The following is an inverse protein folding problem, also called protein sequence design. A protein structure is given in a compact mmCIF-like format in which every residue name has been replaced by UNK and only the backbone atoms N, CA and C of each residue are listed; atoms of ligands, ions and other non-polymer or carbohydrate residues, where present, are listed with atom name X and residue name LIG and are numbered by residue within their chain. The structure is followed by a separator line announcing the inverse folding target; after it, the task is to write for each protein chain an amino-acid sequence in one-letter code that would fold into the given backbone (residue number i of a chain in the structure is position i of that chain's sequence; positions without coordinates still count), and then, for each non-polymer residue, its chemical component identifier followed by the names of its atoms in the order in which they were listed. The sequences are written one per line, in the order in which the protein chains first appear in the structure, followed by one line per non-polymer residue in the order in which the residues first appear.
data_IF_645849116346
#
_entry.id   IF_645849116346
#
_cell.length_a   1.000
_cell.length_b   1.000
_cell.length_c   1.000
_cell.angle_alpha   90.00
_cell.angle_beta   90.00
_cell.angle_gamma   90.00
#
_symmetry.space_group_name_H-M   'P 1'
#
loop_
_entity.id
_entity.type
_entity.pdbx_description
1 polymer ?
#
# COMPACT_ATOMS: atom_id res chain seq x y z
N UNK A 1 -82.40 27.20 -18.75
CA UNK A 1 -82.05 26.04 -17.78
C UNK A 1 -80.75 25.92 -18.58
N UNK A 2 -79.32 26.87 -18.85
CA UNK A 2 -78.47 26.63 -19.21
C UNK A 2 -77.37 26.93 -17.71
N UNK A 3 -77.60 27.57 -17.38
CA UNK A 3 -76.42 28.10 -16.27
C UNK A 3 -75.88 26.98 -15.49
N UNK A 4 -76.42 25.86 -14.94
CA UNK A 4 -75.71 24.72 -14.46
C UNK A 4 -75.15 23.78 -14.91
N UNK A 5 -75.46 23.85 -16.33
CA UNK A 5 -74.18 22.79 -17.33
C UNK A 5 -72.72 23.35 -16.98
N UNK A 6 -72.32 24.95 -17.10
CA UNK A 6 -71.10 25.34 -17.38
C UNK A 6 -70.38 25.50 -15.76
N UNK A 7 -71.01 25.31 -14.51
CA UNK A 7 -70.78 25.02 -13.41
C UNK A 7 -70.07 23.68 -12.82
N UNK A 8 -70.77 22.95 -13.77
CA UNK A 8 -70.05 21.29 -13.52
C UNK A 8 -69.19 20.84 -13.90
N UNK A 9 -69.03 21.55 -15.41
CA UNK A 9 -67.92 21.26 -16.08
C UNK A 9 -66.59 21.78 -15.74
N UNK A 10 -66.99 23.52 -15.05
CA UNK A 10 -65.66 23.69 -14.39
C UNK A 10 -65.49 23.05 -13.10
N UNK A 11 -66.29 22.85 -12.00
CA UNK A 11 -65.82 21.82 -10.93
C UNK A 11 -65.40 20.14 -11.49
N UNK A 12 -65.36 19.75 -12.54
CA UNK A 12 -64.78 18.71 -13.17
C UNK A 12 -63.39 19.25 -13.41
N UNK A 13 -63.34 19.83 -13.94
CA UNK A 13 -62.00 20.45 -14.42
C UNK A 13 -60.96 20.80 -13.40
N UNK A 14 -61.88 21.67 -12.55
CA UNK A 14 -60.73 21.86 -11.40
C UNK A 14 -60.40 20.67 -10.75
N UNK A 15 -61.51 19.67 -10.31
CA UNK A 15 -60.82 17.96 -9.71
C UNK A 15 -59.61 17.65 -10.82
N UNK A 16 -60.30 17.65 -11.87
CA UNK A 16 -59.20 16.42 -12.69
C UNK A 16 -57.57 17.77 -12.21
N UNK A 17 -57.37 18.92 -12.70
CA UNK A 17 -55.94 20.02 -12.46
C UNK A 17 -55.59 19.62 -10.92
N UNK A 18 -56.23 19.68 -9.92
CA UNK A 18 -55.76 19.05 -8.69
C UNK A 18 -55.27 17.79 -8.87
N UNK A 19 -56.02 16.78 -9.45
CA UNK A 19 -55.26 15.36 -8.79
C UNK A 19 -54.09 15.33 -10.06
N UNK A 20 -54.01 15.38 -11.51
CA UNK A 20 -52.87 15.90 -12.51
C UNK A 20 -51.85 16.14 -11.48
N UNK A 21 -52.06 17.18 -11.01
CA UNK A 21 -50.85 17.57 -10.14
C UNK A 21 -50.15 17.02 -8.98
N UNK A 22 -51.18 16.51 -8.20
CA UNK A 22 -51.01 15.80 -7.30
C UNK A 22 -50.21 14.37 -7.68
N UNK A 23 -50.27 13.61 -8.88
CA UNK A 23 -49.85 12.73 -9.21
C UNK A 23 -48.29 12.85 -9.90
N UNK A 24 -48.24 14.29 -10.81
CA UNK A 24 -47.15 14.50 -11.29
C UNK A 24 -46.06 14.53 -10.25
N UNK A 25 -46.43 15.71 -9.26
CA UNK A 25 -45.50 15.84 -7.82
C UNK A 25 -45.05 14.65 -7.02
N UNK A 26 -45.79 13.47 -6.64
CA UNK A 26 -45.83 12.42 -6.13
C UNK A 26 -44.54 11.23 -7.27
N UNK A 27 -44.78 11.22 -9.10
CA UNK A 27 -43.94 10.81 -9.72
C UNK A 27 -42.50 11.58 -9.21
N UNK A 28 -42.44 12.63 -8.88
CA UNK A 28 -40.98 13.58 -9.41
C UNK A 28 -40.78 12.99 -8.06
N UNK A 29 -41.61 13.34 -6.73
CA UNK A 29 -40.99 12.80 -5.57
C UNK A 29 -40.15 11.36 -5.55
N UNK A 30 -40.62 10.71 -5.56
CA UNK A 30 -40.04 9.17 -6.03
C UNK A 30 -39.17 9.09 -6.64
N UNK A 31 -39.44 9.64 -7.63
CA UNK A 31 -38.14 10.10 -9.24
C UNK A 31 -36.59 10.56 -7.93
N UNK A 32 -36.90 11.40 -7.23
CA UNK A 32 -35.96 12.30 -6.29
C UNK A 32 -35.18 11.25 -5.27
N UNK A 33 -36.45 10.88 -4.74
CA UNK A 33 -35.81 9.57 -3.41
C UNK A 33 -35.08 8.31 -4.17
N UNK A 34 -35.51 8.01 -5.54
CA UNK A 34 -34.30 7.02 -6.13
C UNK A 34 -32.97 7.48 -6.45
N UNK A 35 -32.72 9.01 -6.64
CA UNK A 35 -31.79 9.32 -7.02
C UNK A 35 -30.73 10.00 -5.85
N UNK A 36 -31.47 10.14 -4.99
CA UNK A 36 -30.87 10.55 -3.32
C UNK A 36 -30.35 9.18 -3.25
N UNK A 37 -31.25 8.14 -2.97
CA UNK A 37 -30.49 6.82 -2.31
C UNK A 37 -29.66 6.59 -3.33
N UNK A 38 -29.50 6.58 -4.55
CA UNK A 38 -28.90 6.00 -5.30
C UNK A 38 -27.32 6.84 -5.08
N UNK A 39 -27.16 8.36 -5.36
CA UNK A 39 -26.35 9.03 -4.83
C UNK A 39 -25.72 8.64 -3.63
N UNK A 40 -26.26 8.14 -2.21
CA UNK A 40 -26.12 7.69 -1.18
C UNK A 40 -24.66 6.49 -0.99
N UNK A 41 -25.24 5.75 -1.88
CA UNK A 41 -24.45 4.14 -1.76
C UNK A 41 -23.03 4.53 -3.04
N UNK A 42 -23.33 5.64 -3.42
CA UNK A 42 -22.20 5.85 -4.65
C UNK A 42 -21.15 6.98 -3.34
N UNK A 43 -21.45 7.38 -2.64
CA UNK A 43 -21.00 8.39 -1.83
C UNK A 43 -19.97 7.30 -0.49
N UNK A 44 -20.78 6.31 -0.01
CA UNK A 44 -20.54 5.45 0.74
C UNK A 44 -19.36 4.33 0.01
N UNK A 45 -19.43 4.06 -0.89
CA UNK A 45 -18.53 3.50 -1.86
C UNK A 45 -17.14 3.98 -1.77
N UNK A 46 -17.49 5.28 -1.96
CA UNK A 46 -16.41 6.09 -2.11
C UNK A 46 -15.49 6.65 -1.01
N UNK A 47 -16.40 7.22 0.07
CA UNK A 47 -15.70 6.79 1.38
C UNK A 47 -14.79 5.28 1.81
N UNK A 48 -15.78 3.79 1.87
CA UNK A 48 -14.16 2.85 1.53
C UNK A 48 -13.50 2.14 1.15
N UNK A 49 -13.75 2.92 -0.58
CA UNK A 49 -12.30 3.11 -1.22
C UNK A 49 -11.25 4.24 -0.34
N UNK A 50 -11.76 5.20 0.04
CA UNK A 50 -10.80 6.48 0.19
C UNK A 50 -10.18 5.97 1.51
N UNK A 51 -10.71 5.44 2.19
CA UNK A 51 -9.92 5.06 3.85
C UNK A 51 -9.70 3.43 3.41
N UNK A 52 -9.94 2.51 2.59
CA UNK A 52 -8.81 1.59 1.94
C UNK A 52 -6.94 2.34 1.63
N UNK A 53 -7.50 3.14 0.68
CA UNK A 53 -6.50 4.05 -0.36
C UNK A 53 -5.49 4.53 1.11
N UNK A 54 -6.34 5.34 2.21
CA UNK A 54 -5.70 6.36 3.18
C UNK A 54 -4.59 5.44 3.93
N UNK A 55 -5.09 4.05 4.09
CA UNK A 55 -4.66 3.05 5.10
C UNK A 55 -3.40 2.00 3.92
N UNK A 56 -3.82 1.96 3.00
CA UNK A 56 -2.65 1.85 2.07
C UNK A 56 -0.91 2.74 2.28
N UNK A 57 -1.63 3.71 1.63
CA UNK A 57 -0.51 4.80 1.70
C UNK A 57 0.01 5.18 2.81
N UNK A 58 -0.49 5.07 4.40
CA UNK A 58 -0.04 4.70 5.62
C UNK A 58 1.29 3.66 5.66
N UNK A 59 0.59 2.60 5.00
CA UNK A 59 1.52 1.11 4.86
C UNK A 59 2.94 1.35 4.20
N UNK A 60 2.71 2.10 3.19
CA UNK A 60 3.73 1.92 2.03
C UNK A 60 4.62 3.13 2.73
N UNK A 61 4.48 4.23 3.35
CA UNK A 61 5.49 4.87 3.98
C UNK A 61 6.34 4.34 5.04
N UNK A 62 5.34 3.56 5.69
CA UNK A 62 5.92 2.98 7.09
C UNK A 62 6.93 2.07 6.75
N UNK A 63 6.28 0.95 5.60
CA UNK A 63 7.24 -0.19 5.39
C UNK A 63 8.53 0.39 4.40
N UNK A 64 8.54 1.79 3.70
CA UNK A 64 9.77 2.01 3.10
C UNK A 64 10.74 3.28 3.83
N UNK A 65 10.21 3.21 5.19
CA UNK A 65 10.80 3.93 6.09
C UNK A 65 11.52 2.83 6.77
N UNK A 66 11.38 1.60 7.69
CA UNK A 66 11.65 0.69 7.86
C UNK A 66 12.98 -0.24 6.76
N UNK A 67 12.56 0.03 5.22
CA UNK A 67 13.29 -0.44 4.33
C UNK A 67 14.23 0.01 4.18
N UNK A 68 14.27 1.79 4.28
CA UNK A 68 15.54 2.72 3.84
C UNK A 68 16.36 2.50 5.25
N UNK A 69 16.25 2.04 6.59
CA UNK A 69 16.79 2.35 7.59
C UNK A 69 17.75 0.91 7.93
N UNK A 70 16.68 -0.05 7.23
CA UNK A 70 17.54 -1.30 7.74
C UNK A 70 18.49 -1.75 6.11
N UNK A 71 18.42 -0.91 5.15
CA UNK A 71 19.55 -1.09 4.39
C UNK A 71 20.70 -0.10 4.34
N UNK A 72 20.42 0.94 5.29
CA UNK A 72 21.61 2.04 6.13
C UNK A 72 22.29 0.96 6.71
N UNK A 73 21.95 0.76 8.03
CA UNK A 73 22.37 -0.13 8.54
C UNK A 73 22.89 -1.43 8.02
N UNK A 74 22.58 -2.08 6.96
CA UNK A 74 23.44 -3.12 6.25
C UNK A 74 24.39 -2.45 5.29
N UNK A 75 24.31 -1.49 4.70
CA UNK A 75 25.70 -0.68 4.17
C UNK A 75 26.68 0.08 5.39
N UNK A 76 26.37 0.42 6.29
CA UNK A 76 26.90 0.63 7.28
C UNK A 76 28.16 -0.34 7.49
N UNK A 77 27.69 -1.50 7.91
CA UNK A 77 28.22 -2.97 8.24
C UNK A 77 29.20 -3.13 6.87
N UNK A 78 28.84 -2.94 6.15
CA UNK A 78 29.86 -3.42 4.81
C UNK A 78 30.88 -2.23 4.82
N UNK A 79 30.17 -1.25 5.23
CA UNK A 79 31.52 0.05 4.98
C UNK A 79 32.48 -0.26 6.04
N UNK A 80 32.04 -0.91 7.49
CA UNK A 80 33.20 -0.83 8.77
C UNK A 80 33.99 -1.98 8.30
N UNK A 81 33.70 -3.08 7.43
CA UNK A 81 34.37 -4.21 7.12
C UNK A 81 35.27 -4.11 6.07
N UNK A 82 34.76 -3.41 4.86
CA UNK A 82 35.61 -2.99 4.03
C UNK A 82 37.04 -1.65 4.30
N UNK A 83 36.57 -0.71 4.63
CA UNK A 83 37.53 0.05 5.40
C UNK A 83 38.45 -0.77 6.68
N UNK A 84 37.76 -1.70 7.23
CA UNK A 84 38.57 -2.45 8.47
C UNK A 84 39.44 -3.48 7.50
N UNK A 85 39.01 -3.93 5.96
CA UNK A 85 40.08 -4.73 5.18
C UNK A 85 40.64 -3.68 4.56
N UNK A 86 40.73 -3.02 4.08
CA UNK A 86 41.79 -2.17 3.39
C UNK A 86 42.55 -1.49 4.33
N UNK A 87 42.63 -1.06 5.39
CA UNK A 87 43.17 -0.28 6.44
C UNK A 87 43.95 -1.49 7.32
N UNK A 88 43.75 -2.96 7.19
CA UNK A 88 44.53 -3.99 7.54
C UNK A 88 45.81 -4.39 6.84
N UNK A 89 45.30 -4.57 5.43
CA UNK A 89 45.97 -4.71 3.94
C UNK A 89 47.43 -3.45 3.81
N UNK A 90 46.48 -2.39 4.19
CA UNK A 90 47.38 -1.13 3.41
C UNK A 90 48.14 -0.61 5.43
N UNK A 91 48.07 -1.15 6.18
CA UNK A 91 48.61 -1.10 7.15
C UNK A 91 50.29 -1.58 7.79
N UNK A 92 50.22 -2.61 7.05
CA UNK A 92 51.27 -3.72 6.54
C UNK A 92 52.79 -2.73 5.98
N UNK A 93 53.05 -2.39 6.81
CA UNK A 93 54.92 -1.16 6.26
C UNK A 93 55.50 -2.68 6.68
N UNK A 94 55.62 -3.34 5.53
CA UNK A 94 57.58 -4.08 5.52
C UNK A 94 58.78 -3.80 5.99
N UNK A 95 58.77 -2.47 6.50
CA UNK A 95 60.07 -1.65 7.08
C UNK A 95 59.80 -1.10 8.37
N UNK A 96 58.72 -1.58 9.26
CA UNK A 96 58.26 -1.19 11.09
C UNK A 96 58.93 -2.10 11.85
N UNK A 97 60.10 -1.12 12.59
CA UNK A 97 60.67 -2.40 13.66
C UNK A 97 59.45 -2.42 14.43
N UNK A 98 59.86 -3.82 15.07
CA UNK A 98 59.28 -4.62 16.13
C UNK A 98 58.10 -4.04 17.15
N UNK A 99 58.70 -3.17 17.44
CA UNK A 99 57.83 -1.93 18.73
C UNK A 99 57.19 -0.94 18.17
N UNK A 100 57.43 -0.59 17.20
CA UNK A 100 56.90 0.38 16.15
C UNK A 100 55.55 0.26 15.42
N UNK A 101 53.91 0.17 16.33
CA UNK A 101 52.58 -0.08 16.06
C UNK A 101 52.38 1.26 15.43
N UNK A 102 52.26 1.54 13.90
CA UNK A 102 51.66 2.28 12.86
C UNK A 102 49.90 2.61 13.45
N UNK A 103 49.87 3.89 13.63
CA UNK A 103 48.39 3.95 14.28
C UNK A 103 47.36 3.53 13.65
N UNK A 104 47.77 3.72 12.32
CA UNK A 104 46.83 3.10 11.53
C UNK A 104 46.04 1.68 11.24
N UNK A 105 47.44 0.74 11.48
CA UNK A 105 47.22 -0.47 12.24
C UNK A 105 46.22 -0.50 12.79
N UNK A 106 46.25 -0.58 14.31
CA UNK A 106 45.65 -0.76 15.47
C UNK A 106 44.30 0.10 15.39
N UNK A 107 44.20 1.31 14.42
CA UNK A 107 42.35 1.53 14.12
C UNK A 107 41.94 0.71 14.01
N UNK A 108 42.78 -0.39 12.33
CA UNK A 108 42.10 -1.19 11.38
C UNK A 108 42.00 -2.17 12.22
N UNK A 109 42.66 -3.10 13.28
CA UNK A 109 42.08 -4.43 13.88
C UNK A 109 41.02 -3.72 14.97
N UNK A 110 41.14 -3.13 15.56
CA UNK A 110 39.87 -2.50 16.10
C UNK A 110 38.52 -2.47 15.02
N UNK A 111 38.40 -1.72 14.18
CA UNK A 111 37.23 -1.83 13.18
C UNK A 111 36.87 -2.96 13.16
N UNK A 112 37.82 -4.35 12.62
CA UNK A 112 37.77 -4.97 12.29
C UNK A 112 37.28 -6.51 13.10
N UNK A 113 37.62 -6.33 14.63
CA UNK A 113 37.16 -6.60 15.80
C UNK A 113 35.97 -6.56 16.10
N UNK A 114 35.16 -4.90 15.84
CA UNK A 114 34.29 -4.73 15.82
C UNK A 114 33.06 -4.36 14.42
N UNK A 115 33.54 -4.87 13.42
CA UNK A 115 33.12 -5.04 12.60
C UNK A 115 32.49 -6.83 12.67
N UNK A 116 33.60 -7.51 12.82
CA UNK A 116 33.00 -8.72 13.13
C UNK A 116 31.43 -9.13 14.20
N UNK A 117 31.51 -8.05 15.00
CA UNK A 117 30.82 -8.32 16.19
C UNK A 117 29.76 -7.90 16.27
N UNK A 118 29.59 -7.18 15.12
CA UNK A 118 28.71 -6.43 14.08
C UNK A 118 28.10 -7.14 13.11
N UNK A 119 28.90 -7.97 12.83
CA UNK A 119 28.35 -8.72 11.32
C UNK A 119 27.35 -10.10 12.40
N UNK A 120 28.24 -10.87 13.62
CA UNK A 120 27.43 -11.91 13.75
C UNK A 120 26.16 -11.39 14.42
N UNK A 121 26.26 -10.22 15.18
CA UNK A 121 24.78 -9.91 15.41
C UNK A 121 23.90 -9.34 14.24
N UNK A 122 24.30 -8.81 13.36
CA UNK A 122 23.57 -8.90 12.10
C UNK A 122 22.79 -9.75 11.26
N UNK A 123 23.87 -11.15 11.29
CA UNK A 123 23.28 -12.44 10.31
C UNK A 123 22.38 -13.23 10.85
N UNK A 124 21.53 -13.23 12.14
CA UNK A 124 20.22 -13.29 11.98
C UNK A 124 19.34 -12.69 11.96
N UNK A 125 19.88 -11.41 12.16
CA UNK A 125 18.45 -10.27 11.45
C UNK A 125 18.35 -10.80 10.00
N UNK A 126 19.33 -10.59 9.42
CA UNK A 126 19.34 -10.46 7.59
C UNK A 126 19.11 -12.29 7.48
N UNK A 127 19.20 -13.16 7.76
CA UNK A 127 18.36 -14.39 7.68
C UNK A 127 17.14 -14.57 7.53
N UNK A 128 16.79 -13.63 8.63
CA UNK A 128 14.93 -13.83 9.06
C UNK A 128 14.64 -12.82 8.13
N UNK A 129 14.90 -11.95 7.69
CA UNK A 129 14.12 -11.06 6.50
C UNK A 129 14.45 -11.59 5.83
N UNK A 130 15.52 -12.69 4.86
CA UNK A 130 15.46 -13.22 3.93
C UNK A 130 14.81 -14.80 3.75
N UNK A 131 14.40 -14.93 4.97
CA UNK A 131 13.74 -16.18 5.04
C UNK A 131 12.00 -15.72 5.19
N UNK A 132 11.55 -14.48 5.77
CA UNK A 132 10.44 -13.54 5.21
C UNK A 132 9.90 -13.34 4.03
N UNK A 133 11.17 -12.91 3.47
CA UNK A 133 10.74 -12.16 2.01
C UNK A 133 10.80 -13.61 0.75
N UNK A 134 11.31 -14.80 1.27
CA UNK A 134 11.02 -16.10 0.58
C UNK A 134 10.22 -16.48 0.73
N UNK A 135 9.33 -16.71 2.25
CA UNK A 135 7.99 -17.17 2.27
C UNK A 135 7.04 -16.35 1.80
N UNK A 136 6.92 -14.97 1.79
CA UNK A 136 6.24 -13.86 0.91
C UNK A 136 5.94 -14.36 -0.43
N UNK A 137 6.90 -14.55 -0.70
CA UNK A 137 7.20 -14.72 -2.47
C UNK A 137 6.73 -15.93 -2.81
N UNK A 138 7.11 -16.79 -1.98
CA UNK A 138 6.54 -18.28 -2.81
C UNK A 138 5.08 -18.14 -2.54
N UNK A 139 4.54 -17.66 -1.42
CA UNK A 139 3.25 -17.60 -1.17
C UNK A 139 2.29 -16.91 -2.13
N UNK A 140 3.26 -15.93 -2.81
CA UNK A 140 2.13 -15.25 -4.07
C UNK A 140 2.31 -15.88 -5.03
N UNK A 141 3.56 -16.68 -5.32
CA UNK A 141 3.69 -17.53 -6.66
C UNK A 141 2.54 -18.35 -6.44
N UNK A 142 2.46 -18.77 -5.50
CA UNK A 142 1.11 -20.17 -4.99
C UNK A 142 -0.14 -19.62 -5.04
N UNK A 143 -0.23 -18.31 -4.69
CA UNK A 143 -1.87 -17.73 -5.09
C UNK A 143 -2.21 -17.33 -6.53
N UNK A 144 -0.91 -16.72 -7.15
CA UNK A 144 -1.20 -16.35 -8.47
C UNK A 144 -1.11 -17.84 -9.68
N UNK A 145 -0.77 -19.07 -9.18
CA UNK A 145 -0.99 -20.12 -9.81
C UNK A 145 -2.71 -21.19 -9.78
N UNK A 146 -2.75 -20.41 -8.34
CA UNK A 146 -4.68 -20.57 -7.88
C UNK A 146 -5.51 -20.01 -8.81
N UNK A 147 -5.16 -18.76 -9.38
CA UNK A 147 -6.08 -17.19 -9.91
C UNK A 147 -5.50 -17.86 -10.90
N UNK A 148 -4.87 -18.61 -11.66
CA UNK A 148 -4.92 -18.78 -13.37
C UNK A 148 -6.42 -20.04 -13.12
N UNK A 149 -6.72 -19.25 -14.71
CA UNK A 149 -7.68 -19.92 -15.17
C UNK A 149 -7.29 -21.22 -15.84
N UNK A 150 -7.82 -22.18 -15.34
CA UNK A 150 -7.22 -23.62 -16.15
C UNK A 150 -7.43 -23.60 -17.91
N UNK A 151 -6.23 -23.62 -18.55
CA UNK A 151 -6.85 -23.39 -19.86
C UNK A 151 -7.16 -25.02 -20.57
N UNK A 152 -8.75 -24.46 -20.69
CA UNK A 152 -9.70 -25.51 -21.81
C UNK A 152 -9.10 -25.67 -22.43
N UNK A 153 -8.68 -26.84 -23.11
CA UNK A 153 -8.38 -26.59 -24.99
C UNK A 153 -9.70 -26.93 -25.35
N UNK A 154 -10.90 -26.59 -24.93
CA UNK A 154 -11.99 -27.13 -25.33
C UNK A 154 -12.51 -25.80 -26.42
N UNK A 155 -12.12 -24.47 -26.04
CA UNK A 155 -12.95 -23.36 -26.67
C UNK A 155 -11.78 -22.76 -27.65
N UNK A 156 -10.73 -23.76 -28.33
CA UNK A 156 -9.81 -23.52 -29.33
C UNK A 156 -10.63 -23.77 -30.58
N UNK A 157 -11.91 -23.96 -30.87
CA UNK A 157 -12.26 -23.76 -32.58
C UNK A 157 -12.70 -22.99 -32.90
#
# INVERSE_FOLDING_TARGET
CGSGLSQKAEEEFSSTHSTLEYDYLNAVNETIRNIVSSGGHIDNARDEVHDALKYLDKYEAVWNGVGILLACLFFLIVVVFVVGSFCGSFGYSREAQPNSRSSVSNCGGRCILGGIFIGVVSSPVLLMTATVSFGLATGVQKLCEDLQPPNYPVLRE
#
